data_IF_702501347872
#
_entry.id   IF_702501347872
#
_cell.length_a   1.000
_cell.length_b   1.000
_cell.length_c   1.000
_cell.angle_alpha   90.00
_cell.angle_beta   90.00
_cell.angle_gamma   90.00
#
_symmetry.space_group_name_H-M   'P 1'
#
loop_
_entity.id
_entity.type
_entity.pdbx_description
1 polymer ?
#
# COMPACT_ATOMS: atom_id res chain seq x y z
N UNK A 1 -23.30 61.94 -63.80
CA UNK A 1 -24.34 61.95 -63.91
C UNK A 1 -25.25 61.12 -65.51
N UNK A 2 -24.90 59.69 -65.51
CA UNK A 2 -25.82 59.29 -66.93
C UNK A 2 -27.23 58.43 -66.49
N UNK A 3 -28.05 59.21 -67.10
CA UNK A 3 -29.95 58.20 -66.71
C UNK A 3 -29.74 56.90 -67.41
N UNK A 4 -30.59 55.78 -66.60
CA UNK A 4 -31.50 55.20 -67.10
C UNK A 4 -32.22 54.88 -67.91
N UNK A 5 -32.27 53.64 -68.72
CA UNK A 5 -33.23 52.87 -69.31
C UNK A 5 -33.09 52.28 -70.36
N UNK A 6 -33.70 50.84 -70.17
CA UNK A 6 -35.05 49.82 -69.71
C UNK A 6 -34.54 48.62 -70.75
N UNK A 7 -35.31 47.32 -69.97
CA UNK A 7 -36.11 46.99 -70.02
C UNK A 7 -36.25 45.22 -69.94
N UNK A 8 -37.67 44.48 -69.64
CA UNK A 8 -37.81 43.02 -70.20
C UNK A 8 -37.13 42.04 -68.97
N UNK A 9 -37.30 41.23 -68.16
CA UNK A 9 -38.43 41.06 -67.42
C UNK A 9 -39.00 39.79 -68.22
N UNK A 10 -38.44 38.38 -67.31
CA UNK A 10 -39.03 37.24 -67.78
C UNK A 10 -38.82 36.61 -66.04
N UNK A 11 -39.65 36.63 -65.40
CA UNK A 11 -40.63 35.39 -65.20
C UNK A 11 -39.90 34.22 -63.80
N UNK A 12 -40.52 34.60 -62.48
CA UNK A 12 -40.38 33.35 -61.48
C UNK A 12 -41.28 31.95 -61.81
N UNK A 13 -40.42 30.51 -61.60
CA UNK A 13 -40.83 30.51 -60.16
C UNK A 13 -40.02 30.01 -58.56
N UNK A 14 -40.88 29.87 -57.81
CA UNK A 14 -40.50 29.93 -56.40
C UNK A 14 -40.01 27.55 -56.02
N UNK A 15 -38.78 27.65 -55.31
CA UNK A 15 -38.91 26.82 -54.44
C UNK A 15 -38.04 26.80 -54.04
N UNK A 16 -38.73 26.48 -52.37
CA UNK A 16 -37.44 26.68 -51.09
C UNK A 16 -37.21 24.96 -51.46
N UNK A 17 -35.42 25.77 -50.52
CA UNK A 17 -34.86 24.47 -50.04
C UNK A 17 -34.27 25.59 -48.56
N UNK A 18 -34.29 24.21 -47.74
CA UNK A 18 -34.52 24.68 -46.08
C UNK A 18 -32.67 24.91 -45.55
N UNK A 19 -33.15 26.09 -44.75
CA UNK A 19 -32.12 26.22 -43.84
C UNK A 19 -31.56 24.85 -43.44
N UNK A 20 -30.46 24.40 -43.36
CA UNK A 20 -30.16 23.73 -42.30
C UNK A 20 -28.64 23.94 -41.64
N UNK A 21 -28.74 24.43 -40.72
CA UNK A 21 -28.14 24.78 -39.89
C UNK A 21 -27.61 23.65 -39.16
N UNK A 22 -26.47 22.77 -39.71
CA UNK A 22 -25.92 22.04 -38.88
C UNK A 22 -25.40 22.46 -37.34
N UNK A 23 -26.22 22.13 -36.41
CA UNK A 23 -25.80 22.51 -35.09
C UNK A 23 -25.20 20.95 -34.60
N UNK A 24 -23.20 20.67 -35.13
CA UNK A 24 -22.75 20.16 -34.19
C UNK A 24 -22.64 19.87 -33.01
N UNK A 25 -23.20 19.31 -32.48
CA UNK A 25 -23.30 18.62 -30.76
C UNK A 25 -22.07 18.28 -30.87
N UNK A 26 -21.16 18.76 -30.81
CA UNK A 26 -19.68 18.45 -30.05
C UNK A 26 -20.06 17.72 -28.92
N UNK A 27 -20.53 16.28 -28.70
CA UNK A 27 -20.29 15.25 -27.54
C UNK A 27 -19.41 14.72 -27.66
N UNK A 28 -18.05 16.30 -26.87
CA UNK A 28 -16.68 15.72 -27.08
C UNK A 28 -16.81 14.40 -25.45
N UNK A 29 -16.63 13.42 -25.76
CA UNK A 29 -15.92 12.78 -25.30
C UNK A 29 -15.04 13.53 -24.40
N UNK A 30 -14.42 13.67 -23.87
CA UNK A 30 -12.89 14.43 -23.26
C UNK A 30 -11.74 12.42 -23.96
N UNK A 31 -11.25 13.19 -24.99
CA UNK A 31 -10.11 12.56 -25.65
C UNK A 31 -9.52 12.25 -24.08
N UNK A 32 -9.68 10.87 -23.43
CA UNK A 32 -8.72 10.75 -22.42
C UNK A 32 -7.25 10.11 -23.20
N UNK A 33 -6.85 11.45 -22.75
CA UNK A 33 -5.11 11.64 -23.25
C UNK A 33 -4.62 10.02 -23.51
N UNK A 34 -4.37 9.57 -24.34
CA UNK A 34 -3.44 8.10 -24.34
C UNK A 34 -2.39 8.22 -23.55
N UNK A 35 -1.34 7.89 -22.41
CA UNK A 35 -0.45 7.99 -21.96
C UNK A 35 0.28 7.68 -23.21
N UNK A 36 1.06 8.07 -23.17
CA UNK A 36 2.17 7.48 -24.29
C UNK A 36 3.40 6.72 -23.96
N UNK A 37 3.83 5.91 -24.54
CA UNK A 37 4.43 4.58 -24.13
C UNK A 37 5.99 5.18 -23.10
N UNK A 38 6.07 4.81 -22.39
CA UNK A 38 7.34 6.20 -21.88
C UNK A 38 6.96 7.54 -20.91
N UNK A 39 6.10 6.87 -19.57
CA UNK A 39 5.72 8.16 -19.39
C UNK A 39 6.32 7.65 -18.15
N UNK A 40 7.14 8.76 -16.95
CA UNK A 40 8.67 8.24 -16.00
C UNK A 40 7.21 8.16 -15.15
N UNK A 41 8.11 7.09 -14.36
CA UNK A 41 7.60 6.16 -13.06
C UNK A 41 7.06 7.71 -11.79
N UNK A 42 5.95 7.28 -11.77
CA UNK A 42 5.94 8.27 -10.73
C UNK A 42 5.97 8.30 -9.06
N UNK A 43 6.37 8.94 -8.55
CA UNK A 43 6.64 8.71 -7.17
C UNK A 43 5.63 9.89 -6.16
N UNK A 44 5.10 8.89 -5.26
CA UNK A 44 4.60 9.73 -4.50
C UNK A 44 5.00 9.42 -2.97
N UNK A 45 5.64 10.23 -2.07
CA UNK A 45 5.86 10.62 -0.52
C UNK A 45 4.62 10.13 0.51
N UNK A 46 4.48 9.27 1.25
CA UNK A 46 3.77 8.71 2.22
C UNK A 46 3.97 9.44 3.66
N UNK A 47 3.49 10.00 4.29
CA UNK A 47 1.97 10.26 4.28
C UNK A 47 1.86 11.26 3.66
N UNK A 48 2.31 12.44 2.73
CA UNK A 48 1.91 13.49 2.44
C UNK A 48 1.16 13.30 1.23
N UNK A 49 1.51 12.93 0.28
CA UNK A 49 0.80 12.85 -0.89
C UNK A 49 0.27 11.24 -0.92
N UNK A 50 0.42 10.31 -0.38
CA UNK A 50 -0.64 8.91 -0.54
C UNK A 50 -0.17 8.66 0.85
N UNK A 51 -1.89 8.30 1.00
CA UNK A 51 -2.24 7.99 2.74
C UNK A 51 -1.14 6.70 3.27
N UNK A 52 -0.54 5.98 2.45
CA UNK A 52 0.42 5.14 2.45
C UNK A 52 -0.57 3.78 2.31
N UNK A 53 0.22 2.42 2.95
CA UNK A 53 -0.43 1.12 2.88
C UNK A 53 -1.74 1.10 3.67
N UNK A 54 -2.94 0.47 3.46
CA UNK A 54 -4.17 0.57 4.29
C UNK A 54 -4.16 -0.44 4.84
N UNK A 55 -2.78 -1.12 5.82
CA UNK A 55 -2.95 -1.80 6.53
C UNK A 55 -2.19 -1.78 7.98
N UNK A 56 -2.74 -2.92 9.27
CA UNK A 56 -2.30 -2.26 10.63
C UNK A 56 -0.61 -2.69 10.71
N UNK A 57 -0.40 -4.13 10.12
CA UNK A 57 0.96 -4.78 10.31
C UNK A 57 1.37 -5.75 9.31
N UNK A 58 2.95 -5.74 9.31
CA UNK A 58 3.08 -7.11 8.08
C UNK A 58 2.54 -8.71 8.51
N UNK A 59 1.67 -8.29 8.28
CA UNK A 59 1.47 -9.94 8.27
C UNK A 59 -0.21 -10.51 7.33
N UNK A 60 0.58 -10.95 6.12
CA UNK A 60 0.04 -10.76 5.23
C UNK A 60 0.08 -12.58 4.88
N UNK A 61 -1.30 -13.16 4.84
CA UNK A 61 -1.44 -14.44 4.57
C UNK A 61 -2.18 -14.78 3.29
N UNK A 62 -1.67 -13.58 2.19
CA UNK A 62 -2.67 -13.65 0.71
C UNK A 62 -1.28 -14.81 -0.15
N UNK A 63 -0.34 -14.60 0.18
CA UNK A 63 0.70 -15.35 -1.01
C UNK A 63 1.43 -16.21 -0.28
N UNK A 64 1.08 -17.80 -0.63
CA UNK A 64 2.01 -18.96 0.01
C UNK A 64 3.48 -18.69 -0.21
N UNK A 65 4.41 -18.67 1.23
CA UNK A 65 5.54 -18.62 1.60
C UNK A 65 5.82 -17.23 1.26
N UNK A 66 5.30 -16.08 1.34
CA UNK A 66 5.74 -14.54 1.39
C UNK A 66 5.09 -13.74 2.79
N UNK A 67 4.93 -14.38 4.05
CA UNK A 67 3.97 -14.58 4.99
C UNK A 67 4.96 -14.80 6.79
N UNK A 68 5.07 -13.80 6.71
CA UNK A 68 5.48 -12.73 8.13
C UNK A 68 7.26 -13.71 8.37
N UNK A 69 7.63 -12.33 8.58
CA UNK A 69 9.20 -12.47 9.46
C UNK A 69 9.52 -13.47 10.33
N UNK A 70 9.97 -14.61 9.96
CA UNK A 70 10.30 -15.73 11.06
C UNK A 70 11.28 -16.81 10.71
N UNK A 71 12.28 -16.56 11.91
CA UNK A 71 13.73 -17.91 12.28
C UNK A 71 13.10 -19.20 12.51
N UNK A 72 12.16 -19.55 12.17
CA UNK A 72 11.66 -20.79 12.98
C UNK A 72 11.51 -20.86 14.36
N UNK A 73 12.16 -19.93 14.94
CA UNK A 73 11.85 -19.79 16.74
C UNK A 73 10.93 -18.82 16.87
N UNK A 74 11.17 -17.61 16.35
CA UNK A 74 10.46 -16.68 16.29
C UNK A 74 9.96 -15.82 15.23
N UNK A 75 8.79 -15.13 15.38
CA UNK A 75 8.03 -14.79 14.34
C UNK A 75 8.09 -12.60 14.78
N UNK A 76 8.62 -11.78 13.83
CA UNK A 76 8.37 -10.76 13.96
C UNK A 76 7.08 -9.88 13.07
N UNK A 77 6.27 -9.22 14.42
CA UNK A 77 5.06 -8.29 13.63
C UNK A 77 5.36 -7.04 13.51
N UNK A 78 5.47 -6.54 12.62
CA UNK A 78 6.19 -5.04 12.65
C UNK A 78 4.65 -4.00 12.13
N UNK A 79 4.59 -3.34 13.24
CA UNK A 79 2.88 -2.17 13.28
C UNK A 79 3.32 -1.11 11.55
N UNK A 80 2.53 -0.89 11.02
CA UNK A 80 2.60 0.23 10.29
C UNK A 80 2.07 1.66 10.92
N UNK A 81 1.01 1.03 12.09
CA UNK A 81 -0.35 1.69 13.10
C UNK A 81 0.05 1.43 14.27
N UNK A 82 -0.19 2.35 14.99
CA UNK A 82 -0.97 2.18 16.31
C UNK A 82 -1.23 0.62 16.81
N UNK A 83 -0.79 -0.87 17.54
CA UNK A 83 -1.70 -1.66 17.57
C UNK A 83 -2.82 -1.30 18.40
N UNK A 84 -3.10 -0.26 19.47
CA UNK A 84 -3.99 -0.37 20.26
C UNK A 84 -5.63 0.50 19.22
N UNK A 85 -5.13 0.57 17.61
CA UNK A 85 -6.06 1.21 16.51
C UNK A 85 -6.57 0.27 16.07
N UNK A 86 -5.86 -1.18 16.58
CA UNK A 86 -6.83 -2.19 15.23
C UNK A 86 -8.06 -2.97 16.02
N UNK A 87 -9.29 -2.99 15.25
CA UNK A 87 -10.60 -2.95 15.76
C UNK A 87 -9.79 -4.54 16.03
N UNK A 88 -10.64 -5.01 17.46
CA UNK A 88 -10.57 -6.57 17.88
C UNK A 88 -11.35 -7.48 16.97
N UNK A 89 -11.95 -7.19 16.00
CA UNK A 89 -12.76 -8.30 15.15
C UNK A 89 -11.92 -8.10 13.90
N UNK A 90 -10.77 -7.21 13.30
CA UNK A 90 -10.47 -7.07 12.21
C UNK A 90 -9.63 -8.52 11.73
N UNK A 91 -9.35 -9.25 10.97
CA UNK A 91 -8.61 -10.25 11.08
C UNK A 91 -7.26 -9.65 10.30
N UNK A 92 -6.22 -9.71 11.27
CA UNK A 92 -4.51 -9.37 10.57
C UNK A 92 -4.42 -9.74 9.12
N UNK A 93 -4.47 -11.54 9.17
CA UNK A 93 -4.09 -11.71 8.04
C UNK A 93 -4.74 -11.61 6.44
N UNK A 94 -5.86 -10.80 6.48
CA UNK A 94 -6.43 -10.11 4.95
C UNK A 94 -5.38 -9.31 4.76
N UNK A 95 -4.45 -8.50 5.52
CA UNK A 95 -4.10 -7.26 5.69
C UNK A 95 -4.21 -6.66 5.13
N UNK A 96 -5.24 -6.37 4.39
CA UNK A 96 -5.83 -4.71 3.99
C UNK A 96 -7.18 -4.64 4.38
N UNK A 97 -7.15 -3.31 4.89
CA UNK A 97 -8.25 -2.58 5.45
C UNK A 97 -8.84 -1.43 4.83
N UNK A 98 -9.41 -1.60 3.74
CA UNK A 98 -9.50 -0.38 3.13
C UNK A 98 -11.17 0.33 3.68
N UNK A 99 -10.65 1.55 3.19
CA UNK A 99 -12.11 2.20 3.40
C UNK A 99 -13.45 1.82 2.97
N UNK A 100 -14.50 2.00 3.76
CA UNK A 100 -16.07 1.58 3.54
C UNK A 100 -16.74 2.12 4.16
N UNK A 101 -18.40 1.51 3.90
CA UNK A 101 -19.08 1.86 4.80
C UNK A 101 -19.08 1.96 6.53
N UNK A 102 -18.13 0.88 6.84
CA UNK A 102 -17.58 0.94 8.41
C UNK A 102 -16.43 2.09 8.94
N UNK A 103 -16.03 3.14 7.83
CA UNK A 103 -15.05 3.72 8.18
C UNK A 103 -14.11 4.01 6.91
N UNK A 104 -13.30 5.02 7.50
CA UNK A 104 -12.20 4.85 6.89
C UNK A 104 -10.70 3.68 6.81
N UNK A 105 -11.42 2.38 7.26
CA UNK A 105 -10.49 1.11 7.72
C UNK A 105 -9.28 1.74 8.27
N UNK A 106 -8.17 0.98 7.76
CA UNK A 106 -6.80 1.35 8.47
C UNK A 106 -6.35 2.92 8.36
N UNK A 107 -6.74 3.71 7.19
CA UNK A 107 -6.81 5.53 7.37
C UNK A 107 -7.17 5.99 8.31
N UNK A 108 -8.04 5.52 9.35
CA UNK A 108 -8.62 6.27 10.23
C UNK A 108 -7.79 6.29 11.59
N UNK A 109 -6.79 5.09 11.47
CA UNK A 109 -5.29 4.98 12.44
C UNK A 109 -4.11 5.80 11.45
N UNK A 110 -3.54 6.54 12.68
CA UNK A 110 -2.13 7.33 12.49
C UNK A 110 -1.16 6.35 11.99
N UNK A 111 -0.47 6.60 10.96
CA UNK A 111 0.72 6.35 10.31
C UNK A 111 1.61 6.36 10.73
N UNK A 112 2.01 5.64 11.63
CA UNK A 112 3.65 5.38 12.39
C UNK A 112 5.24 5.36 11.22
N UNK A 113 4.85 5.48 9.96
CA UNK A 113 5.81 4.80 8.98
C UNK A 113 5.75 6.18 8.17
N UNK A 114 7.29 6.16 7.61
CA UNK A 114 6.90 7.45 5.87
C UNK A 114 7.99 6.94 5.37
N UNK A 115 7.94 7.37 3.98
CA UNK A 115 8.79 6.96 3.08
C UNK A 115 7.60 7.39 1.32
N UNK A 116 8.02 6.19 0.34
CA UNK A 116 7.64 6.73 -1.07
C UNK A 116 7.19 5.34 -1.42
N UNK A 117 6.76 5.42 -2.75
CA UNK A 117 5.99 4.46 -3.44
C UNK A 117 6.18 4.88 -5.07
N UNK A 118 6.49 4.28 -5.73
CA UNK A 118 6.99 4.29 -7.33
C UNK A 118 6.02 3.78 -7.97
N UNK A 119 5.34 3.94 -8.85
CA UNK A 119 4.54 3.52 -9.92
C UNK A 119 4.51 3.32 -11.31
N UNK A 120 4.16 3.01 -11.91
CA UNK A 120 4.82 2.89 -13.52
C UNK A 120 3.48 4.19 -14.05
N UNK A 121 2.47 4.38 -13.57
CA UNK A 121 1.42 5.00 -14.48
C UNK A 121 0.44 5.62 -13.26
N UNK A 122 0.85 5.27 -11.85
CA UNK A 122 0.41 5.89 -10.82
C UNK A 122 -1.32 5.44 -10.31
N UNK A 123 -1.68 5.92 -8.96
CA UNK A 123 -2.65 5.45 -7.81
C UNK A 123 -4.01 5.24 -8.97
N UNK A 124 -5.15 4.38 -9.34
CA UNK A 124 -6.51 4.35 -9.92
C UNK A 124 -5.88 3.98 -11.58
N UNK A 125 -4.51 3.89 -11.97
CA UNK A 125 -4.40 3.48 -12.82
C UNK A 125 -3.49 1.63 -12.78
N UNK A 126 -2.60 2.09 -11.73
CA UNK A 126 -1.85 0.65 -11.12
C UNK A 126 -2.16 0.45 -9.97
N UNK A 127 -2.64 -1.23 -9.99
CA UNK A 127 -3.47 -2.29 -8.67
C UNK A 127 -2.44 -1.51 -7.42
N UNK A 128 -1.16 -1.37 -7.66
CA UNK A 128 -0.24 -1.33 -6.57
C UNK A 128 1.38 -0.38 -7.17
N UNK A 129 2.26 -0.33 -6.15
CA UNK A 129 2.99 0.75 -6.97
C UNK A 129 4.13 -0.89 -7.24
N UNK A 130 5.01 -0.06 -7.95
CA UNK A 130 6.35 -1.11 -8.54
C UNK A 130 7.41 -1.20 -7.48
N UNK A 131 7.68 -0.38 -6.58
CA UNK A 131 8.55 -0.46 -5.44
C UNK A 131 7.82 0.58 -4.06
N UNK A 132 8.09 0.25 -3.30
CA UNK A 132 8.13 0.85 -1.86
C UNK A 132 8.98 1.02 -0.91
N UNK A 133 9.75 2.22 -0.31
CA UNK A 133 10.51 2.60 0.83
C UNK A 133 9.84 2.97 2.12
N UNK A 134 10.08 2.18 2.85
CA UNK A 134 9.11 2.65 4.07
C UNK A 134 10.65 2.93 4.99
N UNK A 135 10.33 4.05 5.82
CA UNK A 135 11.19 4.42 7.51
C UNK A 135 10.14 4.57 8.68
N UNK A 136 10.79 4.37 10.27
CA UNK A 136 10.28 5.04 10.84
C UNK A 136 9.63 6.31 10.48
N UNK A 137 8.43 7.13 11.28
CA UNK A 137 8.13 8.38 11.33
C UNK A 137 8.14 9.05 12.77
N UNK A 138 8.13 7.96 13.49
CA UNK A 138 8.11 8.01 14.82
C UNK A 138 9.10 7.22 15.39
N UNK A 139 9.83 7.32 16.21
CA UNK A 139 10.95 6.98 17.47
C UNK A 139 10.73 5.72 17.74
N UNK A 140 9.33 4.98 17.83
CA UNK A 140 9.01 3.91 18.67
C UNK A 140 8.30 3.27 18.00
N UNK A 141 8.65 3.43 16.84
CA UNK A 141 7.84 2.05 15.61
C UNK A 141 7.32 0.36 16.70
N UNK A 142 6.39 0.13 17.08
CA UNK A 142 6.07 -1.05 16.96
C UNK A 142 6.63 -2.28 16.82
N UNK A 143 7.35 -3.25 17.07
CA UNK A 143 7.50 -4.53 16.58
C UNK A 143 7.17 -5.89 17.84
N UNK A 144 6.28 -6.75 17.58
CA UNK A 144 6.12 -7.56 18.49
C UNK A 144 6.45 -8.69 18.07
N UNK A 145 7.14 -9.63 18.90
CA UNK A 145 7.57 -11.16 18.61
C UNK A 145 7.13 -12.01 19.38
N UNK A 146 7.12 -13.09 18.71
CA UNK A 146 6.02 -13.95 19.09
C UNK A 146 6.67 -15.63 18.65
N UNK A 147 6.64 -16.87 19.52
CA UNK A 147 7.38 -17.62 19.20
C UNK A 147 6.33 -18.25 17.87
N UNK A 148 7.45 -19.19 17.11
CA UNK A 148 6.70 -19.18 15.96
C UNK A 148 5.32 -20.78 16.04
N UNK A 149 6.14 -21.16 16.82
CA UNK A 149 5.21 -22.76 16.75
C UNK A 149 3.69 -22.28 17.47
N UNK A 150 3.78 -20.89 18.32
CA UNK A 150 2.57 -20.31 18.27
C UNK A 150 1.79 -19.90 17.56
N UNK A 151 2.25 -19.00 16.73
CA UNK A 151 1.92 -17.86 16.13
C UNK A 151 1.46 -18.95 14.40
N UNK A 152 2.31 -19.77 14.21
CA UNK A 152 2.13 -20.55 13.24
C UNK A 152 0.85 -21.46 12.85
N UNK A 153 0.34 -22.14 13.96
CA UNK A 153 -1.22 -22.63 13.97
C UNK A 153 -2.78 -21.26 14.20
N UNK A 154 -2.23 -20.15 14.03
CA UNK A 154 -3.43 -19.26 13.98
C UNK A 154 -3.20 -18.57 12.93
N UNK A 155 -2.54 -18.42 11.88
CA UNK A 155 -2.56 -18.36 10.71
C UNK A 155 -2.65 -19.52 9.45
N UNK A 156 -2.36 -20.47 10.16
CA UNK A 156 -2.62 -21.98 9.32
C UNK A 156 -4.37 -22.14 9.76
N UNK A 157 -5.24 -21.77 11.10
CA UNK A 157 -6.40 -21.39 10.85
C UNK A 157 -7.14 -20.36 9.86
N UNK A 158 -6.58 -19.69 9.30
CA UNK A 158 -7.08 -18.77 8.34
C UNK A 158 -7.38 -17.38 9.04
N UNK A 159 -7.76 -17.09 10.55
CA UNK A 159 -8.19 -15.90 10.89
C UNK A 159 -6.77 -15.66 12.12
N UNK A 160 -6.49 -14.09 11.98
CA UNK A 160 -5.46 -13.92 12.92
C UNK A 160 -5.84 -12.45 13.28
N UNK A 161 -6.75 -12.52 14.93
CA UNK A 161 -7.07 -11.37 15.59
C UNK A 161 -6.00 -10.67 16.28
N UNK A 162 -6.15 -9.55 16.60
CA UNK A 162 -5.15 -8.58 17.89
C UNK A 162 -5.02 -9.46 19.28
N UNK A 163 -6.52 -9.55 19.45
CA UNK A 163 -6.32 -10.10 20.63
C UNK A 163 -6.01 -11.77 20.99
N UNK A 164 -6.05 -12.44 19.70
CA UNK A 164 -4.99 -13.81 19.65
C UNK A 164 -3.80 -13.88 20.08
N UNK A 165 -3.20 -12.76 19.58
CA UNK A 165 -1.96 -12.56 19.21
C UNK A 165 -1.27 -12.01 21.41
N UNK A 166 -2.10 -11.03 21.93
CA UNK A 166 -2.09 -10.34 22.77
C UNK A 166 -2.02 -11.76 23.76
N UNK A 167 -2.72 -12.69 23.42
CA UNK A 167 -3.26 -13.64 24.64
C UNK A 167 -1.95 -14.71 24.41
N UNK A 168 -0.81 -14.68 23.29
CA UNK A 168 0.19 -15.68 23.07
C UNK A 168 1.47 -15.80 24.30
N UNK A 169 1.68 -17.02 25.27
CA UNK A 169 2.72 -16.54 26.52
C UNK A 169 3.47 -16.07 26.24
N UNK A 170 4.07 -16.64 25.02
CA UNK A 170 5.42 -15.94 24.36
C UNK A 170 5.93 -14.72 24.09
N UNK A 171 4.49 -13.65 23.99
CA UNK A 171 4.91 -12.33 23.16
C UNK A 171 5.64 -11.32 23.89
N UNK A 172 6.46 -10.83 23.36
CA UNK A 172 7.28 -10.06 23.72
C UNK A 172 7.16 -9.01 22.64
N UNK A 173 6.97 -7.45 23.36
CA UNK A 173 6.80 -5.78 22.79
C UNK A 173 7.94 -5.20 22.57
N UNK A 174 8.27 -4.60 21.67
CA UNK A 174 9.35 -3.83 21.06
C UNK A 174 9.06 -2.95 20.48
N UNK A 175 9.80 -2.03 20.97
CA UNK A 175 10.00 -0.40 20.22
C UNK A 175 11.37 -0.08 19.29
N UNK A 176 10.81 0.25 17.41
CA UNK A 176 12.40 0.19 16.74
C UNK A 176 12.55 1.61 16.85
N UNK A 177 13.81 1.39 17.43
CA UNK A 177 14.25 3.38 17.09
C UNK A 177 14.96 3.50 15.59
N UNK A 178 15.09 2.57 14.84
CA UNK A 178 15.76 2.47 13.30
C UNK A 178 14.91 1.14 13.25
N UNK A 179 13.89 1.29 11.65
CA UNK A 179 13.36 0.94 10.88
C UNK A 179 13.67 0.92 9.02
N UNK A 180 13.70 -0.19 8.27
CA UNK A 180 14.03 0.32 6.87
C UNK A 180 13.12 -0.82 6.63
N UNK A 181 12.29 -0.85 5.44
CA UNK A 181 12.18 -1.88 4.56
C UNK A 181 11.78 -1.34 2.67
N UNK A 182 12.47 -1.98 2.41
CA UNK A 182 12.11 -1.60 0.44
C UNK A 182 11.16 -3.33 0.47
N UNK A 183 10.48 -3.03 -0.68
CA UNK A 183 9.46 -3.80 -1.17
C UNK A 183 9.19 -3.31 -2.35
N UNK A 184 9.12 -4.75 -3.23
CA UNK A 184 9.27 -5.14 -4.44
C UNK A 184 7.72 -6.13 -4.50
N UNK A 185 6.18 -5.46 -4.81
CA UNK A 185 5.33 -5.99 -4.24
C UNK A 185 4.98 -7.14 -5.45
N UNK A 186 4.60 -8.34 -4.93
CA UNK A 186 4.05 -9.35 -5.66
C UNK A 186 2.47 -8.78 -6.58
N UNK A 187 2.94 -9.28 -8.46
CA UNK A 187 1.72 -8.73 -8.89
C UNK A 187 1.95 -7.61 -9.87
N UNK A 188 2.96 -6.70 -9.05
CA UNK A 188 3.18 -5.11 -9.91
C UNK A 188 4.97 -5.04 -9.91
N UNK A 189 6.24 -5.97 -9.24
CA UNK A 189 6.93 -6.26 -9.72
C UNK A 189 7.41 -7.31 -10.49
N UNK A 190 8.28 -6.96 -11.00
CA UNK A 190 9.37 -7.77 -12.11
C UNK A 190 9.59 -8.77 -11.33
N UNK A 191 10.74 -8.61 -10.29
CA UNK A 191 11.38 -9.40 -9.21
C UNK A 191 10.85 -9.05 -8.01
N UNK A 192 9.51 -9.84 -7.43
CA UNK A 192 9.27 -9.39 -6.08
C UNK A 192 10.22 -10.11 -5.14
N UNK A 193 10.15 -8.97 -3.84
CA UNK A 193 10.67 -9.20 -2.77
C UNK A 193 10.91 -8.03 -1.82
N UNK A 194 11.64 -8.42 -0.96
CA UNK A 194 11.48 -7.64 0.25
C UNK A 194 12.79 -7.64 1.11
N UNK A 195 13.26 -6.59 1.50
CA UNK A 195 14.51 -6.30 2.81
C UNK A 195 13.73 -5.30 3.76
N UNK A 196 13.85 -6.36 4.91
CA UNK A 196 12.79 -5.12 6.12
C UNK A 196 14.48 -5.75 7.19
N UNK A 197 14.88 -4.20 7.48
CA UNK A 197 15.67 -4.28 8.76
C UNK A 197 15.29 -3.56 10.14
N UNK A 198 15.32 -3.85 11.02
CA UNK A 198 15.21 -3.26 12.26
C UNK A 198 15.65 -3.14 13.47
N UNK A 199 15.90 -2.70 14.86
CA UNK A 199 16.74 -2.64 15.83
C UNK A 199 16.00 -1.73 16.86
N UNK A 200 15.98 -2.35 18.08
CA UNK A 200 15.29 -1.61 19.23
C UNK A 200 15.22 -1.71 20.29
N UNK A 201 14.31 -1.49 20.94
CA UNK A 201 14.72 -1.82 22.92
C UNK A 201 13.15 -2.81 23.08
N UNK A 202 13.39 -4.00 23.69
CA UNK A 202 11.96 -4.61 24.37
C UNK A 202 11.14 -4.42 25.97
N UNK A 203 10.46 -4.08 25.69
CA UNK A 203 9.33 -3.97 27.33
C UNK A 203 10.31 -4.23 28.64
N UNK A 204 10.95 -5.47 28.24
CA UNK A 204 12.15 -6.23 29.55
C UNK A 204 12.87 -5.92 29.63
N UNK A 205 13.50 -4.75 29.08
CA UNK A 205 14.60 -3.82 28.85
C UNK A 205 15.60 -4.55 28.26
N UNK A 206 14.94 -5.49 27.23
CA UNK A 206 16.08 -5.80 26.62
C UNK A 206 16.64 -4.92 24.91
N UNK A 207 17.19 -6.13 24.08
CA UNK A 207 17.46 -4.91 22.98
C UNK A 207 17.02 -6.53 21.61
N UNK A 208 16.70 -5.79 20.61
CA UNK A 208 15.99 -7.02 19.57
C UNK A 208 17.34 -6.29 17.72
N UNK A 209 17.54 -7.11 17.33
CA UNK A 209 17.76 -6.84 15.98
C UNK A 209 16.73 -8.04 15.09
N UNK A 210 16.62 -7.45 13.87
CA UNK A 210 15.65 -8.08 12.96
C UNK A 210 16.07 -7.81 11.47
N UNK A 211 16.61 -8.39 10.75
CA UNK A 211 16.91 -8.36 8.96
C UNK A 211 16.08 -9.71 8.78
N UNK A 212 15.31 -9.21 7.70
CA UNK A 212 14.60 -9.87 6.65
C UNK A 212 14.81 -10.13 5.08
N UNK A 213 15.51 -10.75 4.34
CA UNK A 213 15.48 -10.73 3.16
C UNK A 213 14.96 -11.44 2.22
N UNK A 214 13.77 -11.83 1.45
CA UNK A 214 13.61 -12.52 0.68
C UNK A 214 13.35 -11.81 -0.92
N UNK A 215 14.03 -12.57 -1.84
CA UNK A 215 13.08 -12.91 -3.55
C UNK A 215 12.89 -14.05 -3.77
N UNK A 216 11.77 -13.63 -4.68
CA UNK A 216 11.06 -14.43 -5.77
C UNK A 216 11.62 -15.26 -6.29
N UNK A 217 12.79 -15.13 -6.73
CA UNK A 217 13.73 -15.42 -7.88
C UNK A 217 14.37 -17.05 -7.62
N UNK A 218 14.14 -17.96 -6.97
CA UNK A 218 14.20 -19.23 -6.93
C UNK A 218 14.43 -19.49 -5.37
N UNK A 219 13.70 -19.01 -4.44
CA UNK A 219 13.57 -18.54 -3.19
C UNK A 219 14.60 -18.46 -2.14
N UNK A 220 15.56 -17.32 -2.41
CA UNK A 220 16.17 -16.88 -1.59
C UNK A 220 15.37 -15.92 -0.38
N UNK A 221 15.52 -16.54 0.27
CA UNK A 221 15.38 -16.17 1.95
C UNK A 221 16.21 -16.33 3.08
N UNK A 222 16.42 -15.11 3.87
CA UNK A 222 17.32 -14.87 5.05
C UNK A 222 16.67 -14.26 6.03
N UNK A 223 16.70 -14.74 7.17
CA UNK A 223 15.49 -13.97 8.14
C UNK A 223 16.55 -14.40 9.56
N UNK A 224 16.96 -12.81 10.39
CA UNK A 224 17.81 -13.15 11.41
C UNK A 224 16.97 -12.64 12.33
N UNK A 225 16.24 -13.37 13.54
CA UNK A 225 15.71 -12.27 14.85
C UNK A 225 16.54 -12.47 15.82
N UNK A 226 17.22 -11.74 16.52
CA UNK A 226 18.13 -11.56 17.47
C UNK A 226 17.51 -10.98 19.05
N UNK A 227 16.77 -12.12 19.95
CA UNK A 227 16.21 -10.84 21.51
C UNK A 227 17.39 -11.04 22.15
N UNK A 228 18.17 -9.94 22.55
CA UNK A 228 19.35 -9.85 24.14
C UNK A 228 18.31 -9.68 25.28
N UNK A 229 18.06 -10.28 26.14
CA UNK A 229 17.60 -10.13 27.60
C UNK A 229 18.77 -8.97 28.20
N UNK A 230 18.26 -8.14 28.90
CA UNK A 230 19.01 -7.82 30.19
C UNK A 230 18.96 -8.30 31.11
N UNK A 231 20.72 -8.68 31.67
CA UNK A 231 21.20 -9.60 32.71
C UNK A 231 20.60 -8.89 33.73
N UNK A 232 20.38 -7.95 33.99
CA UNK A 232 20.13 -6.72 35.04
C UNK A 232 18.83 -7.12 35.32
N UNK A 233 17.83 -6.97 34.40
CA UNK A 233 16.37 -7.42 34.72
C UNK A 233 15.95 -8.86 35.52
N UNK A 234 15.65 -8.60 36.63
CA UNK A 234 14.74 -9.59 37.82
C UNK A 234 13.55 -9.25 37.11
N UNK A 235 13.25 -10.52 36.99
CA UNK A 235 11.55 -11.40 36.70
C UNK A 235 10.59 -10.71 37.97
#
# INVERSE_FOLDING_TARGET
>A
MLSINSNRRHARPAWLVALAVAAFLMTGNPLQAQALPGQPAVQLDFPVESPGIPAYARLELLVPNFDVPNNNRWAAIVFYRDPACVPDDFDLGRFFHLPGPGGLGAFGCRLLVEGHEIWENGPGTDMAPIYVRTRNAVPDLPVWFVAWNELRPALESGQVFIGDIEALPSLVRGSARWFEEALYPNGSADLPGITLRAEGSLENGGTFRLGWHFVNLGAVESVSIRLTRNPRGRN
#
